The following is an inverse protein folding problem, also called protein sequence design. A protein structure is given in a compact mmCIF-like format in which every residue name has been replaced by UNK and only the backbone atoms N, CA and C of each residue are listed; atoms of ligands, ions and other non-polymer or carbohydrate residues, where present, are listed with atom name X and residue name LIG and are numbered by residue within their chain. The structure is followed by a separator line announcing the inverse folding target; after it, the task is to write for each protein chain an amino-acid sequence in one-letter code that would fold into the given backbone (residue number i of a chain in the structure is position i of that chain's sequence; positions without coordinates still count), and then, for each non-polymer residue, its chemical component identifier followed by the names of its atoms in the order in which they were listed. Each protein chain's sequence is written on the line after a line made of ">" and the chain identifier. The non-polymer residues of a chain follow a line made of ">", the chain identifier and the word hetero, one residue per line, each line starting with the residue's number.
data_IF_096786598480
#
_entry.id   IF_096786598480
#
_cell.length_a   1.000
_cell.length_b   1.000
_cell.length_c   1.000
_cell.angle_alpha   90.00
_cell.angle_beta   90.00
_cell.angle_gamma   90.00
#
_symmetry.space_group_name_H-M   'P 1'
#
loop_
_entity.id
_entity.type
_entity.pdbx_description
1 polymer ?
#
# COMPACT_ATOMS: atom_id res chain seq x y z
N UNK A 1 2.82 15.65 -11.28
CA UNK A 1 4.09 15.75 -11.87
C UNK A 1 4.32 16.57 -13.00
N UNK A 2 5.65 17.70 -13.25
CA UNK A 2 5.69 18.44 -14.01
C UNK A 2 6.51 17.05 -15.07
N UNK A 3 5.58 17.35 -16.05
CA UNK A 3 6.00 16.21 -17.00
C UNK A 3 7.36 17.16 -18.58
N UNK A 4 6.58 18.54 -18.15
CA UNK A 4 7.73 19.34 -19.05
C UNK A 4 8.58 20.49 -18.06
N UNK A 5 10.12 20.83 -18.72
CA UNK A 5 10.82 21.72 -17.69
C UNK A 5 10.29 22.88 -17.79
N UNK A 6 10.82 23.88 -17.04
CA UNK A 6 10.43 25.09 -16.65
C UNK A 6 11.24 25.94 -18.27
N UNK A 7 10.98 27.06 -18.87
CA UNK A 7 11.23 27.38 -20.21
C UNK A 7 12.47 27.77 -20.00
N UNK A 8 13.42 27.49 -20.87
CA UNK A 8 15.25 27.10 -21.29
C UNK A 8 15.67 26.35 -20.36
N UNK A 9 14.90 25.71 -19.73
CA UNK A 9 15.01 23.86 -19.08
C UNK A 9 15.11 22.73 -20.18
N UNK A 10 16.10 21.95 -20.08
CA UNK A 10 15.74 20.73 -20.25
C UNK A 10 16.36 18.99 -20.05
N UNK A 11 16.74 17.96 -19.84
CA UNK A 11 17.15 17.39 -19.48
C UNK A 11 18.50 17.06 -19.37
N UNK A 12 19.36 18.12 -20.34
CA UNK A 12 20.83 17.61 -20.20
C UNK A 12 21.30 19.09 -19.48
N UNK A 13 20.55 20.40 -19.06
CA UNK A 13 21.43 21.22 -18.45
C UNK A 13 20.31 21.38 -16.94
N UNK A 14 19.42 20.35 -16.96
CA UNK A 14 18.58 20.14 -15.20
C UNK A 14 19.48 19.14 -14.35
N UNK A 15 19.20 19.19 -13.50
CA UNK A 15 19.06 18.24 -12.04
C UNK A 15 18.46 18.00 -11.75
N UNK A 16 17.59 16.50 -11.50
CA UNK A 16 16.37 16.22 -10.35
C UNK A 16 16.97 15.92 -9.19
N UNK A 17 16.44 17.14 -8.47
CA UNK A 17 16.98 17.08 -7.02
C UNK A 17 15.72 16.44 -5.93
N UNK A 18 14.68 16.37 -6.52
CA UNK A 18 13.45 15.74 -5.35
C UNK A 18 12.20 15.39 -6.30
N UNK A 19 11.21 15.37 -5.30
CA UNK A 19 10.16 15.15 -6.00
C UNK A 19 8.84 14.67 -4.88
N UNK A 20 7.53 14.77 -5.56
CA UNK A 20 6.72 14.65 -4.45
C UNK A 20 5.59 14.10 -5.80
N UNK A 21 4.17 12.76 -4.73
CA UNK A 21 3.33 12.77 -5.39
C UNK A 21 2.18 13.38 -4.85
N UNK A 22 1.48 13.29 -5.74
CA UNK A 22 0.34 14.45 -6.18
C UNK A 22 -1.43 13.66 -6.01
N UNK A 23 -2.08 13.64 -5.40
CA UNK A 23 -2.76 12.57 -5.33
C UNK A 23 -3.94 12.79 -4.27
N UNK A 24 -4.79 11.89 -3.72
CA UNK A 24 -5.82 12.10 -2.67
C UNK A 24 -4.82 11.22 -1.56
N UNK A 25 -4.61 12.41 -0.23
CA UNK A 25 -4.58 12.52 0.87
C UNK A 25 -5.38 12.28 1.86
N UNK A 26 -5.25 11.36 2.85
CA UNK A 26 -5.89 11.02 4.51
C UNK A 26 -5.80 12.16 4.95
N UNK A 27 -6.69 12.71 5.54
CA UNK A 27 -7.01 13.55 7.13
C UNK A 27 -6.42 12.61 8.28
N UNK A 28 -5.18 13.42 8.78
CA UNK A 28 -4.87 13.10 10.01
C UNK A 28 -4.27 14.28 11.17
N UNK A 29 -4.54 13.92 12.21
CA UNK A 29 -3.70 14.95 13.51
C UNK A 29 -2.22 14.71 13.58
N UNK A 30 -2.23 15.74 14.00
CA UNK A 30 -0.78 15.76 14.62
C UNK A 30 -0.21 14.35 15.23
N UNK A 31 -0.51 12.99 15.51
CA UNK A 31 -0.20 12.36 15.98
C UNK A 31 0.00 10.99 14.99
N UNK A 32 -0.65 11.85 13.62
CA UNK A 32 -0.79 10.81 12.24
C UNK A 32 -2.25 9.73 12.59
N UNK A 33 -3.29 9.80 13.11
CA UNK A 33 -4.30 9.21 13.49
C UNK A 33 -5.18 9.79 12.56
N UNK A 34 -5.81 8.77 11.94
CA UNK A 34 -7.04 9.13 10.79
C UNK A 34 -8.28 10.17 11.83
N UNK A 35 -8.82 11.08 10.95
CA UNK A 35 -9.75 12.43 11.27
C UNK A 35 -10.65 12.63 10.25
N UNK A 36 -12.02 13.09 10.84
CA UNK A 36 -12.77 13.79 9.60
C UNK A 36 -12.50 15.38 9.10
N UNK A 37 -12.94 15.54 8.16
CA UNK A 37 -12.83 16.90 7.67
C UNK A 37 -12.63 18.34 8.85
N UNK A 38 -13.42 17.89 10.19
CA UNK A 38 -13.44 18.89 11.44
C UNK A 38 -12.53 18.50 12.03
N UNK A 39 -11.88 17.64 11.96
CA UNK A 39 -10.55 17.44 13.15
C UNK A 39 -10.85 16.22 14.60
N UNK A 40 -12.36 15.53 14.25
CA UNK A 40 -12.44 14.59 15.20
C UNK A 40 -12.03 13.34 14.74
N UNK A 41 -11.42 12.69 15.63
CA UNK A 41 -10.90 10.98 15.26
C UNK A 41 -12.09 10.24 15.87
N UNK A 42 -12.38 9.24 14.86
CA UNK A 42 -13.36 7.86 14.68
C UNK A 42 -14.71 8.74 15.25
N UNK A 43 -14.85 9.96 14.23
CA UNK A 43 -16.32 10.56 14.32
C UNK A 43 -16.64 9.60 13.35
N UNK A 44 -18.01 9.73 12.84
CA UNK A 44 -19.30 9.36 11.56
C UNK A 44 -18.04 10.04 10.58
N UNK A 45 -17.49 9.11 9.23
CA UNK A 45 -17.61 9.40 8.35
C UNK A 45 -15.79 9.59 8.13
N UNK A 46 -15.22 9.85 9.13
CA UNK A 46 -13.89 9.61 9.82
C UNK A 46 -12.93 8.65 8.24
N UNK A 47 -13.44 7.67 7.71
CA UNK A 47 -13.32 6.55 7.59
C UNK A 47 -13.36 7.45 5.42
N UNK A 48 -14.08 7.52 5.27
CA UNK A 48 -14.15 9.06 3.89
C UNK A 48 -13.53 9.82 3.75
N UNK A 49 -12.84 10.13 4.75
CA UNK A 49 -12.53 11.88 4.73
C UNK A 49 -11.19 11.72 4.34
N UNK A 50 -10.96 12.50 2.65
CA UNK A 50 -10.03 12.39 1.84
C UNK A 50 -10.00 13.67 1.25
N UNK A 51 -8.54 14.06 0.99
CA UNK A 51 -8.89 15.63 0.02
C UNK A 51 -7.66 15.20 -0.93
N UNK A 52 -7.54 16.42 -1.95
CA UNK A 52 -6.93 16.19 -2.97
C UNK A 52 -5.54 17.57 -2.82
N UNK A 53 -4.46 16.44 -2.80
CA UNK A 53 -2.98 17.67 -2.44
C UNK A 53 -1.75 16.80 -2.65
N UNK A 54 -0.82 17.30 -2.04
CA UNK A 54 0.64 17.01 -2.59
C UNK A 54 0.53 15.82 -1.26
N UNK A 55 0.73 14.48 -1.34
CA UNK A 55 1.34 13.50 -0.49
C UNK A 55 1.91 13.82 0.69
N UNK A 56 1.99 14.16 2.04
CA UNK A 56 3.48 15.01 2.94
C UNK A 56 4.34 13.78 2.61
N UNK A 57 4.09 12.84 3.13
CA UNK A 57 5.09 11.73 3.35
C UNK A 57 5.61 11.23 2.11
N UNK A 58 5.34 11.54 0.60
CA UNK A 58 6.15 11.25 -0.49
C UNK A 58 6.79 12.22 -0.71
N UNK A 59 7.15 13.47 -0.51
CA UNK A 59 8.41 14.24 -0.18
C UNK A 59 9.40 13.51 -0.48
N UNK A 60 10.54 13.22 -1.51
CA UNK A 60 11.66 13.05 -1.34
C UNK A 60 12.57 13.86 -1.81
N UNK A 61 13.86 13.56 -1.37
CA UNK A 61 15.02 14.59 -2.33
C UNK A 61 16.44 13.39 -2.28
N UNK A 62 17.23 14.09 -3.09
CA UNK A 62 18.61 12.95 -3.44
C UNK A 62 19.38 12.56 -1.83
N UNK A 63 18.66 13.33 -1.04
CA UNK A 63 19.49 12.91 0.23
C UNK A 63 18.50 12.04 1.01
N UNK A 64 17.11 12.13 0.91
CA UNK A 64 16.12 11.68 1.61
C UNK A 64 15.26 10.71 0.60
N UNK A 65 15.76 9.65 0.29
CA UNK A 65 14.50 9.06 -0.35
C UNK A 65 14.82 7.22 -0.39
N UNK A 66 14.21 6.57 -0.78
CA UNK A 66 14.69 5.18 -0.52
C UNK A 66 15.67 4.54 -1.60
N UNK A 67 16.58 3.55 -1.12
CA UNK A 67 17.50 2.62 -2.44
C UNK A 67 17.04 2.37 -3.42
N UNK A 68 15.96 2.62 -4.23
CA UNK A 68 15.01 1.67 -5.27
C UNK A 68 15.21 2.92 -6.94
N UNK A 69 14.91 2.05 -8.09
CA UNK A 69 14.88 2.83 -9.17
C UNK A 69 14.46 4.21 -9.47
N UNK A 70 12.92 3.85 -8.91
CA UNK A 70 12.17 5.48 -8.90
C UNK A 70 11.09 5.45 -7.21
N UNK A 71 11.37 6.32 -6.74
CA UNK A 71 10.95 6.76 -5.01
C UNK A 71 9.64 7.68 -6.09
N UNK A 72 9.21 7.91 -7.32
CA UNK A 72 7.88 8.82 -7.55
C UNK A 72 6.58 8.31 -7.29
N UNK A 73 6.51 7.43 -6.61
CA UNK A 73 4.96 6.58 -5.60
C UNK A 73 5.39 6.02 -4.43
N UNK A 74 6.24 6.60 -3.78
CA UNK A 74 6.47 5.97 -2.74
C UNK A 74 6.07 6.56 -1.13
N UNK A 75 5.86 6.65 -0.70
CA UNK A 75 5.62 7.00 1.08
C UNK A 75 7.04 6.69 1.55
N UNK A 76 6.90 7.68 2.62
CA UNK A 76 7.91 7.50 3.88
C UNK A 76 7.34 6.83 5.13
N UNK A 77 7.48 5.80 5.71
CA UNK A 77 6.62 5.00 7.17
C UNK A 77 7.10 5.23 8.03
N UNK A 78 8.71 6.27 8.32
CA UNK A 78 9.45 6.68 9.39
C UNK A 78 10.98 5.80 9.55
N UNK A 79 11.38 5.92 10.32
CA UNK A 79 12.64 5.03 10.67
C UNK A 79 13.17 4.64 9.50
N UNK A 80 13.42 4.97 8.31
CA UNK A 80 14.11 4.87 6.59
C UNK A 80 13.29 3.85 5.81
N UNK A 81 12.15 3.58 6.78
CA UNK A 81 11.07 2.69 5.44
C UNK A 81 10.22 3.49 4.69
N UNK A 82 10.17 2.90 3.49
CA UNK A 82 9.20 3.63 2.07
C UNK A 82 8.12 2.67 1.83
N UNK A 83 7.00 2.82 1.84
CA UNK A 83 6.21 1.99 1.00
C UNK A 83 5.69 2.51 -0.31
N UNK A 84 5.31 1.67 -1.20
CA UNK A 84 4.47 2.19 -2.19
C UNK A 84 3.24 2.60 -1.94
N UNK A 85 3.03 3.70 -2.58
CA UNK A 85 1.46 4.13 -2.72
C UNK A 85 0.13 3.46 -3.22
N UNK A 86 0.51 3.16 -4.05
CA UNK A 86 -0.27 1.86 -5.26
C UNK A 86 0.26 0.43 -4.78
N UNK A 87 -0.48 0.00 -5.28
CA UNK A 87 -0.33 -2.19 -5.43
C UNK A 87 0.48 -2.00 -6.68
N UNK A 88 1.27 -3.18 -6.49
CA UNK A 88 2.56 -2.84 -7.51
C UNK A 88 1.82 -3.50 -8.79
N UNK A 89 2.52 -2.90 -9.87
CA UNK A 89 1.84 -3.25 -11.24
C UNK A 89 3.11 -3.07 -11.97
N UNK A 90 3.11 -4.02 -13.48
CA UNK A 90 4.28 -4.54 -13.84
C UNK A 90 4.71 -3.33 -14.74
N UNK A 91 6.11 -2.87 -14.83
CA UNK A 91 6.64 -1.39 -14.85
C UNK A 91 6.97 -1.82 -16.90
N UNK A 92 6.54 -3.14 -17.96
CA UNK A 92 7.01 -3.05 -18.90
C UNK A 92 8.74 -3.70 -18.79
N UNK A 93 9.46 -3.44 -18.02
CA UNK A 93 10.97 -3.93 -17.59
C UNK A 93 11.06 -5.28 -16.47
N UNK A 94 9.97 -6.19 -16.79
CA UNK A 94 10.29 -7.50 -15.71
C UNK A 94 9.95 -6.80 -14.34
N UNK A 95 10.39 -5.08 -14.05
CA UNK A 95 10.20 -5.06 -12.70
C UNK A 95 8.30 -4.42 -11.95
N UNK A 96 8.71 -4.12 -11.10
CA UNK A 96 6.98 -3.55 -10.32
C UNK A 96 7.76 -1.83 -10.24
N UNK A 97 6.18 -1.33 -10.28
CA UNK A 97 6.49 -0.05 -10.20
C UNK A 97 4.69 0.08 -9.09
N UNK A 98 5.14 1.60 -8.70
CA UNK A 98 3.52 1.63 -8.24
C UNK A 98 3.59 3.10 -8.66
N UNK A 99 2.11 2.59 -9.22
CA UNK A 99 1.02 3.77 -10.23
C UNK A 99 -0.45 3.10 -10.00
N UNK A 100 -0.85 4.81 -9.88
CA UNK A 100 -1.94 5.16 -9.60
C UNK A 100 -2.92 4.64 -11.28
N UNK A 101 -4.04 3.71 -11.29
CA UNK A 101 -5.05 3.34 -12.27
C UNK A 101 -3.92 2.63 -13.31
N UNK A 102 -3.04 1.66 -12.51
CA UNK A 102 -2.73 0.44 -13.52
C UNK A 102 -3.51 -0.96 -12.65
N UNK A 103 -3.18 -1.82 -13.46
CA UNK A 103 -3.71 -3.25 -13.09
C UNK A 103 -2.47 -4.19 -12.17
N UNK A 104 -2.96 -4.35 -11.03
CA UNK A 104 -1.95 -5.10 -9.64
C UNK A 104 -1.60 -6.29 -10.57
N UNK A 105 -0.30 -6.37 -10.22
CA UNK A 105 0.11 -7.84 -11.00
C UNK A 105 -0.52 -8.98 -9.78
N UNK A 106 -1.02 -9.44 -10.32
CA UNK A 106 -1.25 -11.16 -9.78
C UNK A 106 -1.18 -12.43 -10.56
N UNK A 107 -2.00 -13.64 -9.77
CA UNK A 107 -1.57 -15.03 -10.45
C UNK A 107 -2.03 -14.96 -11.31
N UNK A 108 -2.75 -14.36 -11.93
CA UNK A 108 -3.33 -14.36 -13.60
C UNK A 108 -2.14 -13.81 -14.33
N UNK A 109 -1.15 -13.13 -13.93
CA UNK A 109 0.13 -12.90 -15.04
C UNK A 109 1.39 -13.65 -14.27
N UNK A 110 1.31 -15.33 -13.46
CA UNK A 110 1.93 -16.10 -13.25
C UNK A 110 2.75 -15.54 -11.83
N UNK A 111 2.10 -14.47 -11.18
CA UNK A 111 3.04 -14.21 -9.62
C UNK A 111 2.63 -15.10 -8.92
N UNK A 112 3.96 -15.77 -8.27
CA UNK A 112 3.98 -16.11 -6.74
C UNK A 112 4.42 -15.45 -5.98
N UNK A 113 5.02 -15.78 -5.02
CA UNK A 113 6.28 -15.44 -4.26
C UNK A 113 7.33 -15.16 -4.61
N UNK A 114 7.85 -15.93 -5.19
CA UNK A 114 9.34 -16.53 -5.84
C UNK A 114 9.43 -15.28 -6.46
N UNK A 115 8.63 -15.10 -7.39
CA UNK A 115 8.47 -14.29 -8.79
C UNK A 115 7.97 -12.84 -7.94
N UNK A 116 7.52 -12.36 -7.40
CA UNK A 116 7.31 -10.84 -6.41
C UNK A 116 8.33 -10.83 -5.67
N UNK A 117 9.51 -11.83 -4.91
CA UNK A 117 10.09 -11.12 -4.64
C UNK A 117 11.16 -10.73 -5.97
N UNK A 118 11.52 -11.73 -6.55
CA UNK A 118 12.33 -11.31 -7.95
C UNK A 118 12.38 -10.17 -8.32
N UNK A 119 11.04 -9.73 -8.93
CA UNK A 119 10.30 -8.40 -9.40
C UNK A 119 10.62 -6.66 -8.60
N UNK A 120 10.53 -6.97 -7.46
CA UNK A 120 10.77 -6.66 -6.93
C UNK A 120 12.45 -6.08 -6.19
N UNK A 121 12.92 -6.77 -6.24
CA UNK A 121 14.64 -7.23 -5.72
C UNK A 121 15.31 -6.57 -7.25
N UNK A 122 14.40 -6.64 -8.35
CA UNK A 122 14.99 -5.85 -9.67
C UNK A 122 14.81 -4.33 -10.02
N UNK A 123 13.84 -3.70 -8.82
CA UNK A 123 13.93 -2.16 -9.01
C UNK A 123 14.16 -1.78 -7.51
N UNK A 124 15.03 -2.37 -7.04
CA UNK A 124 15.70 -1.90 -5.32
C UNK A 124 14.62 -2.14 -3.99
N UNK A 125 13.66 -2.87 -4.42
CA UNK A 125 12.60 -2.79 -3.34
C UNK A 125 12.75 -4.56 -2.52
N UNK A 126 11.84 -4.62 -1.95
CA UNK A 126 11.78 -6.02 -0.91
C UNK A 126 9.69 -6.08 -0.85
N UNK A 127 9.37 -7.40 -0.53
CA UNK A 127 8.10 -7.51 0.36
C UNK A 127 8.37 -7.00 1.51
N UNK A 128 7.13 -6.71 2.20
CA UNK A 128 7.00 -5.94 3.44
C UNK A 128 6.95 -7.01 4.50
N UNK A 129 7.50 -6.81 5.69
CA UNK A 129 6.74 -7.98 6.19
C UNK A 129 5.67 -7.47 7.24
N UNK A 130 4.86 -8.85 8.13
CA UNK A 130 3.68 -9.02 8.28
C UNK A 130 3.38 -7.32 9.33
N UNK A 131 4.32 -7.25 9.96
CA UNK A 131 4.56 -5.27 10.88
C UNK A 131 4.40 -4.24 10.35
N UNK A 132 5.44 -4.34 9.39
CA UNK A 132 5.35 -3.01 8.08
C UNK A 132 4.08 -3.51 7.83
N UNK A 133 3.27 -4.07 6.98
CA UNK A 133 1.95 -4.36 6.53
C UNK A 133 1.15 -3.75 7.23
N UNK A 134 0.76 -4.06 8.86
CA UNK A 134 0.10 -3.75 9.51
C UNK A 134 0.62 -2.17 9.70
N UNK A 135 1.66 -1.62 9.69
CA UNK A 135 1.33 -0.05 9.73
C UNK A 135 1.63 0.34 8.81
N UNK A 136 1.54 -0.18 7.35
CA UNK A 136 0.85 0.39 6.57
C UNK A 136 -0.10 0.78 6.36
N UNK A 137 -0.87 -0.13 7.12
CA UNK A 137 -2.40 -0.22 6.63
C UNK A 137 -3.09 0.49 7.64
N UNK A 138 -2.67 0.63 9.01
CA UNK A 138 -3.14 1.26 9.58
C UNK A 138 -4.30 2.55 9.03
N UNK A 139 -5.40 2.50 9.85
CA UNK A 139 -6.73 3.83 9.69
C UNK A 139 -6.93 3.34 8.02
N UNK A 140 -6.95 2.29 7.45
CA UNK A 140 -7.50 1.89 5.88
C UNK A 140 -9.25 1.69 6.25
N UNK A 141 -9.98 1.95 5.69
CA UNK A 141 -11.33 1.75 5.63
C UNK A 141 -11.61 -0.38 5.72
N UNK A 142 -11.85 -0.90 6.47
CA UNK A 142 -11.97 -2.24 6.38
C UNK A 142 -13.72 -2.97 6.36
N UNK A 143 -14.23 -1.82 6.46
CA UNK A 143 -15.53 -2.56 5.88
C UNK A 143 -16.37 -3.03 7.32
N UNK A 144 -15.84 -3.24 8.51
CA UNK A 144 -16.28 -3.93 9.35
C UNK A 144 -16.19 -2.68 10.75
N UNK A 145 -15.94 -1.78 10.28
CA UNK A 145 -16.06 -0.23 11.25
C UNK A 145 -17.57 -0.03 11.09
N UNK A 146 -18.47 -0.34 10.39
CA UNK A 146 -19.80 -0.09 10.76
C UNK A 146 -20.17 1.00 10.03
N UNK A 147 -18.91 1.27 8.40
CA UNK A 147 -18.83 2.16 7.51
C UNK A 147 -18.31 1.72 6.38
N UNK A 148 -18.87 0.46 5.74
CA UNK A 148 -18.91 -0.22 4.06
C UNK A 148 -19.13 0.78 2.87
N UNK A 149 -19.27 2.00 2.96
CA UNK A 149 -19.16 2.92 2.13
C UNK A 149 -17.92 3.00 1.44
N UNK A 150 -17.02 3.39 2.39
CA UNK A 150 -15.88 3.68 1.75
C UNK A 150 -14.70 2.32 1.40
N UNK A 151 -15.24 1.39 2.21
CA UNK A 151 -14.30 -0.02 1.79
C UNK A 151 -14.18 -0.84 1.01
N UNK A 152 -13.57 -1.38 0.53
CA UNK A 152 -13.73 -2.51 -0.77
C UNK A 152 -14.38 -3.35 -0.70
N UNK A 153 -15.41 -3.70 0.30
CA UNK A 153 -16.51 -4.58 0.08
C UNK A 153 -17.45 -4.11 -0.20
N UNK A 154 -17.78 -2.42 -0.06
CA UNK A 154 -18.79 -1.85 -0.86
C UNK A 154 -18.57 -2.12 -2.27
N UNK A 155 -17.76 -2.07 -3.08
CA UNK A 155 -17.66 -1.88 -4.64
C UNK A 155 -18.09 -3.84 -5.10
N UNK A 156 -19.30 -4.54 -4.26
CA UNK A 156 -19.84 -6.07 -4.49
C UNK A 156 -18.37 -6.53 -5.10
N UNK A 157 -17.84 -6.70 -4.65
CA UNK A 157 -16.21 -7.80 -5.16
C UNK A 157 -16.40 -8.25 -6.39
N UNK A 158 -16.48 -7.52 -7.47
CA UNK A 158 -16.20 -7.50 -8.77
C UNK A 158 -15.00 -7.97 -9.49
N UNK A 159 -13.57 -8.57 -8.35
CA UNK A 159 -12.89 -9.17 -8.98
C UNK A 159 -11.73 -7.59 -8.70
N UNK A 160 -10.14 -7.88 -9.32
CA UNK A 160 -9.21 -7.53 -9.57
C UNK A 160 -9.21 -6.09 -10.37
N UNK A 161 -9.60 -4.87 -9.35
CA UNK A 161 -9.60 -3.27 -10.38
C UNK A 161 -8.15 -3.18 -9.90
N UNK A 162 -7.85 -1.92 -11.22
CA UNK A 162 -7.10 -0.76 -10.68
C UNK A 162 -6.69 -0.03 -10.08
N UNK A 163 -5.26 0.15 -9.45
CA UNK A 163 -4.96 0.45 -8.14
C UNK A 163 -5.76 1.92 -8.00
N UNK A 164 -6.01 2.11 -6.90
CA UNK A 164 -6.54 3.83 -6.55
C UNK A 164 -8.35 3.69 -7.09
N UNK A 165 -8.88 2.45 -7.30
CA UNK A 165 -10.04 2.73 -7.39
C UNK A 165 -11.50 3.36 -6.60
N UNK A 166 -11.43 2.96 -5.04
CA UNK A 166 -11.81 3.04 -4.30
C UNK A 166 -11.26 4.43 -3.67
N UNK A 167 -12.23 5.12 -4.01
CA UNK A 167 -11.28 6.46 -3.99
C UNK A 167 -10.85 6.94 -2.19
N UNK A 168 -11.45 6.16 -1.69
CA UNK A 168 -11.32 6.56 -0.59
C UNK A 168 -10.50 5.19 0.64
N UNK A 169 -9.85 4.12 0.33
CA UNK A 169 -9.67 3.09 0.70
C UNK A 169 -7.93 3.27 0.88
N UNK A 170 -7.65 4.53 1.78
CA UNK A 170 -6.19 4.79 1.79
C UNK A 170 -6.11 4.92 2.75
N UNK A 171 -5.34 4.49 3.70
CA UNK A 171 -4.24 4.17 4.67
C UNK A 171 -4.00 6.20 5.77
N UNK A 172 -3.74 6.17 7.12
CA UNK A 172 -2.81 7.45 7.48
C UNK A 172 -2.03 7.50 6.84
N UNK A 173 -1.50 6.76 6.37
CA UNK A 173 0.19 7.18 5.68
C UNK A 173 0.10 7.21 4.21
N UNK A 174 -0.99 7.29 3.97
CA UNK A 174 -1.55 7.45 2.35
C UNK A 174 -0.85 6.08 1.67
N UNK A 175 -0.99 4.92 1.62
CA UNK A 175 -1.03 4.15 1.13
C UNK A 175 -2.36 3.55 0.89
N UNK A 176 -2.73 3.32 -0.80
CA UNK A 176 -3.73 3.03 -0.88
C UNK A 176 -3.70 1.24 -1.02
N UNK A 177 -5.42 0.87 -1.35
CA UNK A 177 -5.64 -0.94 -1.76
C UNK A 177 -5.24 -1.44 -0.60
N UNK A 178 -4.57 -1.64 0.68
CA UNK A 178 -4.22 -2.45 1.26
C UNK A 178 -4.96 -2.86 2.03
N UNK A 179 -6.29 -2.85 2.15
CA UNK A 179 -7.26 -3.56 2.43
C UNK A 179 -8.31 -3.59 1.06
N UNK A 180 -8.44 -4.97 0.76
CA UNK A 180 -8.88 -5.49 0.01
C UNK A 180 -8.97 -5.34 -1.59
N UNK A 181 -9.46 -5.18 -2.84
CA UNK A 181 -8.88 -5.66 -3.80
C UNK A 181 -8.14 -6.87 -4.39
N UNK A 182 -6.75 -7.41 -3.70
CA UNK A 182 -6.30 -8.36 -4.15
C UNK A 182 -5.32 -8.39 -2.69
N UNK A 183 -4.80 -10.04 -2.65
CA UNK A 183 -3.95 -10.32 -1.61
C UNK A 183 -2.61 -10.03 -2.34
N UNK A 184 -1.89 -9.40 -0.61
CA UNK A 184 -0.51 -8.87 -0.45
C UNK A 184 0.63 -10.04 -0.37
N UNK A 185 1.10 -10.60 -0.75
CA UNK A 185 2.50 -11.51 -0.57
C UNK A 185 3.44 -10.72 0.41
N UNK A 186 3.74 -11.30 1.73
CA UNK A 186 4.90 -10.65 2.62
C UNK A 186 5.95 -11.42 2.72
N UNK A 187 6.96 -10.86 3.21
CA UNK A 187 7.83 -11.15 3.31
C UNK A 187 8.62 -12.47 4.40
N UNK A 188 7.56 -13.43 4.62
CA UNK A 188 7.18 -14.17 6.02
C UNK A 188 6.80 -15.39 5.63
N UNK A 189 6.92 -16.60 5.99
CA UNK A 189 6.31 -18.05 5.97
C UNK A 189 5.89 -18.26 7.48
N UNK A 190 4.28 -18.97 7.53
CA UNK A 190 3.90 -19.27 8.95
C UNK A 190 3.84 -20.99 8.40
N UNK A 191 3.62 -21.61 9.57
CA UNK A 191 3.35 -22.81 9.51
C UNK A 191 2.16 -22.50 10.95
N UNK A 192 1.27 -23.12 10.96
CA UNK A 192 0.58 -23.59 12.27
C UNK A 192 0.63 -25.30 12.84
N UNK A 193 1.60 -25.55 13.39
CA UNK A 193 1.79 -27.29 13.22
C UNK A 193 0.68 -27.85 14.19
N UNK A 194 -0.55 -27.42 14.93
CA UNK A 194 -1.63 -27.77 15.36
C UNK A 194 -2.96 -27.37 14.45
N UNK A 195 -3.06 -26.76 13.69
CA UNK A 195 -3.70 -26.53 12.83
C UNK A 195 -4.24 -27.69 11.66
N UNK A 196 -5.76 -28.09 11.95
CA UNK A 196 -5.72 -29.10 10.88
C UNK A 196 -6.73 -28.48 9.74
N UNK A 197 -6.95 -27.33 9.42
CA UNK A 197 -7.82 -26.44 8.43
C UNK A 197 -6.81 -25.42 8.77
N UNK A 198 -7.27 -24.36 6.96
CA UNK A 198 -6.82 -23.17 7.12
C UNK A 198 -8.10 -22.21 8.18
N UNK A 199 -7.13 -21.53 8.88
CA UNK A 199 -8.07 -20.45 9.57
C UNK A 199 -7.61 -19.32 9.93
N UNK A 200 -8.67 -18.12 10.15
CA UNK A 200 -8.19 -16.78 10.57
C UNK A 200 -7.53 -16.28 12.00
N UNK A 201 -6.70 -15.83 12.30
CA UNK A 201 -5.94 -15.58 13.43
C UNK A 201 -5.30 -14.37 13.71
N UNK A 202 -5.81 -13.75 14.99
CA UNK A 202 -5.47 -12.20 15.16
C UNK A 202 -4.51 -12.31 15.91
N UNK A 203 -3.26 -12.35 15.27
CA UNK A 203 -1.90 -12.45 15.44
C UNK A 203 -1.29 -11.59 16.38
N UNK A 204 -2.13 -9.99 16.49
CA UNK A 204 -1.57 -9.18 17.54
C UNK A 204 -2.75 -8.71 18.59
N UNK A 205 -3.64 -9.42 18.55
CA UNK A 205 -4.54 -9.30 19.78
C UNK A 205 -5.29 -8.35 19.84
N UNK A 206 -5.45 -7.49 18.74
CA UNK A 206 -5.81 -6.06 18.44
C UNK A 206 -7.60 -6.18 17.97
N UNK A 207 -7.67 -7.08 17.57
CA UNK A 207 -9.47 -7.38 17.02
C UNK A 207 -9.51 -7.06 15.27
N UNK A 208 -8.26 -6.74 15.13
CA UNK A 208 -7.76 -6.54 13.23
C UNK A 208 -6.38 -6.60 13.10
N UNK A 209 -5.78 -7.10 11.77
CA UNK A 209 -5.09 -7.67 11.70
C UNK A 209 -4.74 -9.05 11.19
N UNK A 210 -5.98 -9.59 10.98
CA UNK A 210 -6.29 -11.18 11.32
C UNK A 210 -5.01 -11.45 9.76
N UNK A 211 -4.15 -12.72 10.38
CA UNK A 211 -3.84 -13.62 9.28
C UNK A 211 -4.45 -14.85 9.46
N UNK A 212 -4.53 -15.08 7.80
CA UNK A 212 -4.98 -16.39 7.11
C UNK A 212 -3.79 -17.66 7.42
N UNK A 213 -3.71 -18.52 8.11
CA UNK A 213 -2.71 -19.48 8.23
C UNK A 213 -3.23 -20.74 7.84
N UNK A 214 -2.43 -21.24 6.74
CA UNK A 214 -2.69 -22.54 6.33
C UNK A 214 -2.72 -23.79 7.46
N UNK A 215 -2.94 -24.81 7.12
CA UNK A 215 -3.08 -26.17 7.88
C UNK A 215 -1.76 -26.45 8.27
N UNK A 216 -1.29 -27.52 8.91
CA UNK A 216 0.17 -28.31 9.53
C UNK A 216 0.33 -28.93 8.06
N UNK A 217 0.78 -29.20 6.92
CA UNK A 217 1.00 -29.97 6.65
C UNK A 217 2.33 -29.33 5.39
N UNK A 218 2.41 -28.01 5.47
CA UNK A 218 3.62 -27.51 4.61
C UNK A 218 3.98 -25.87 5.16
N UNK A 219 5.04 -25.56 5.31
CA UNK A 219 5.77 -24.21 4.96
C UNK A 219 4.68 -23.46 4.27
N UNK A 220 4.24 -22.35 4.25
CA UNK A 220 3.37 -21.50 3.31
C UNK A 220 4.35 -19.72 3.62
N UNK A 221 3.96 -19.28 2.44
CA UNK A 221 4.40 -18.06 2.43
C UNK A 221 3.10 -17.13 3.12
N UNK A 222 2.82 -16.02 3.40
CA UNK A 222 1.79 -15.23 4.23
C UNK A 222 1.74 -14.15 2.83
N UNK A 223 0.02 -14.13 3.15
CA UNK A 223 -0.50 -13.32 2.49
C UNK A 223 -1.47 -12.34 3.84
N UNK A 224 -1.77 -11.10 3.50
CA UNK A 224 -2.84 -10.34 3.85
C UNK A 224 -3.68 -9.47 3.22
N UNK A 225 -4.82 -8.57 3.72
CA UNK A 225 -5.19 -7.69 3.36
C UNK A 225 -6.18 -7.97 2.22
N UNK A 226 -6.50 -9.47 1.51
CA UNK A 226 -7.03 -9.39 1.22
C UNK A 226 -8.68 -8.94 0.95
#
# INVERSE_FOLDING_TARGET
>A
KNSTYPSGYTADNSRKIGGFHYGKCRYVNALGNPINSSGAENGSGWQGNVYNGIIPNSVWTTKHRPKCDDPSGMVYLGNGLWGDIYLSSDNGSQGLQSKYNANPITGTEGLNWYIANEKARRVGKRLPTYAEFCQAAAGSPEGQDGNNTYAWSATGNTGRQKTGYVANAISALNIRDLVGNVWKWLDEFCLDPTASAWNWYDVLGAGYGDAYIPSNTALHALVDGG
#
